data_IF_720144457532
#
_entry.id   IF_720144457532
#
_cell.length_a   1.000
_cell.length_b   1.000
_cell.length_c   1.000
_cell.angle_alpha   90.00
_cell.angle_beta   90.00
_cell.angle_gamma   90.00
#
_symmetry.space_group_name_H-M   'P 1'
#
loop_
_entity.id
_entity.type
_entity.pdbx_description
1 polymer ?
#
# COMPACT_ATOMS: atom_id res chain seq x y z
N UNK A 1 2.92 11.50 11.18
CA UNK A 1 4.27 11.20 10.17
C UNK A 1 3.30 10.54 9.34
N UNK A 2 4.23 10.11 8.40
CA UNK A 2 3.85 9.98 6.74
C UNK A 2 5.18 9.35 6.18
N UNK A 3 4.60 7.74 5.65
CA UNK A 3 5.19 6.82 5.10
C UNK A 3 4.97 6.67 3.61
N UNK A 4 5.32 6.49 2.84
CA UNK A 4 5.27 5.98 1.72
C UNK A 4 6.10 5.40 0.56
N UNK A 5 5.66 4.41 0.06
CA UNK A 5 7.15 3.34 -0.83
C UNK A 5 6.09 2.99 -1.69
N UNK A 6 7.39 2.81 -2.90
CA UNK A 6 6.90 2.53 -4.54
C UNK A 6 7.27 1.60 -4.32
N UNK A 7 7.11 -0.30 -4.82
CA UNK A 7 8.06 -0.69 -5.66
C UNK A 7 7.91 -1.06 -6.96
N UNK A 8 8.05 -0.65 -8.30
CA UNK A 8 7.98 -1.20 -9.18
C UNK A 8 8.97 -2.44 -9.43
N UNK A 9 8.20 -3.36 -10.61
CA UNK A 9 8.76 -4.70 -10.66
C UNK A 9 8.33 -5.10 -12.20
N UNK A 10 9.05 -4.40 -13.17
CA UNK A 10 9.45 -4.72 -14.25
C UNK A 10 9.76 -6.05 -14.89
N UNK A 11 8.94 -6.81 -15.66
CA UNK A 11 9.62 -8.15 -16.22
C UNK A 11 11.09 -8.22 -17.31
N UNK A 12 11.85 -8.19 -16.78
CA UNK A 12 12.82 -7.93 -17.66
C UNK A 12 13.12 -8.67 -19.31
N UNK A 13 11.91 -9.70 -19.27
CA UNK A 13 12.26 -9.90 -20.46
C UNK A 13 10.72 -9.77 -21.58
N UNK A 14 9.49 -9.02 -20.71
CA UNK A 14 8.38 -8.21 -21.21
C UNK A 14 8.32 -7.50 -20.92
N UNK A 15 9.10 -6.12 -20.93
CA UNK A 15 8.93 -4.79 -20.57
C UNK A 15 7.32 -4.11 -20.48
N UNK A 16 6.50 -4.67 -21.40
CA UNK A 16 4.98 -4.16 -21.43
C UNK A 16 4.49 -4.85 -20.10
N UNK A 17 4.80 -6.30 -19.32
CA UNK A 17 4.66 -6.69 -18.14
C UNK A 17 5.36 -5.85 -17.16
N UNK A 18 4.62 -5.06 -16.00
CA UNK A 18 4.71 -4.39 -15.32
C UNK A 18 4.04 -4.57 -13.73
N UNK A 19 4.22 -4.91 -12.64
CA UNK A 19 3.67 -4.85 -11.41
C UNK A 19 3.89 -3.39 -10.67
N UNK A 20 3.28 -3.04 -10.05
CA UNK A 20 3.75 -1.97 -8.93
C UNK A 20 3.02 -1.98 -8.04
N UNK A 21 3.61 -2.30 -6.66
CA UNK A 21 2.81 -1.96 -5.43
C UNK A 21 3.35 -0.48 -4.83
N UNK A 22 2.17 -0.51 -3.78
CA UNK A 22 2.01 1.29 -3.64
C UNK A 22 1.81 0.83 -1.96
N UNK A 23 2.64 0.83 -0.96
CA UNK A 23 2.27 1.06 0.65
C UNK A 23 2.34 2.37 1.07
N UNK A 24 1.30 3.06 1.94
CA UNK A 24 1.29 4.59 2.44
C UNK A 24 1.01 4.03 3.63
N UNK A 25 1.45 5.38 4.28
CA UNK A 25 0.43 5.36 5.84
C UNK A 25 0.77 6.58 6.35
N UNK A 26 -0.81 7.55 7.08
CA UNK A 26 -0.62 8.40 7.87
C UNK A 26 -0.57 7.98 9.09
N UNK A 27 0.00 8.56 10.23
CA UNK A 27 -0.42 8.47 11.54
C UNK A 27 -0.33 9.81 12.30
N UNK A 28 -1.22 10.40 13.00
CA UNK A 28 -1.74 11.43 13.39
C UNK A 28 -1.84 11.03 14.97
N UNK A 29 -1.08 11.24 15.79
CA UNK A 29 -0.78 11.54 17.31
C UNK A 29 -2.47 12.57 17.94
N UNK A 30 -3.21 11.73 18.72
CA UNK A 30 -4.32 12.80 19.57
C UNK A 30 -4.24 13.17 20.64
N UNK A 31 -3.45 12.48 21.30
CA UNK A 31 -2.79 12.17 22.54
C UNK A 31 -1.70 12.24 22.54
N UNK A 32 -0.68 12.17 23.83
CA UNK A 32 0.41 11.32 24.28
C UNK A 32 0.62 9.83 24.37
N UNK A 33 -0.46 9.33 24.64
CA UNK A 33 -0.87 8.05 24.59
C UNK A 33 -1.32 7.40 23.40
N UNK A 34 -2.49 8.14 22.77
CA UNK A 34 -3.01 7.57 21.14
C UNK A 34 -3.06 8.17 20.09
N UNK A 35 -2.81 7.29 19.27
CA UNK A 35 -2.48 8.08 17.68
C UNK A 35 -3.56 7.23 17.06
N UNK A 36 -3.92 7.85 15.78
CA UNK A 36 -4.82 7.15 14.42
C UNK A 36 -3.83 7.11 13.41
N UNK A 37 -3.92 5.95 12.79
CA UNK A 37 -3.12 5.43 11.86
C UNK A 37 -4.48 4.99 10.36
N UNK A 38 -4.34 5.94 9.53
CA UNK A 38 -4.64 5.34 8.00
C UNK A 38 -3.22 4.79 7.40
N UNK A 39 -3.92 3.69 6.53
CA UNK A 39 -2.72 2.55 5.83
C UNK A 39 -3.56 2.81 4.55
N UNK A 40 -2.51 2.55 3.22
CA UNK A 40 -2.98 2.31 2.36
C UNK A 40 -2.34 1.22 1.74
N UNK A 41 -2.77 0.18 1.25
CA UNK A 41 -2.06 -0.68 0.05
C UNK A 41 -2.48 -0.70 -1.24
N UNK A 42 -1.46 -0.38 -1.95
CA UNK A 42 -2.64 -0.79 -3.87
C UNK A 42 -1.51 -1.72 -4.23
N UNK A 43 -2.27 -2.23 -5.39
CA UNK A 43 -1.35 -3.51 -6.03
C UNK A 43 -1.96 -2.95 -7.64
N UNK A 44 -1.08 -2.80 -8.21
CA UNK A 44 -1.10 -3.00 -9.87
C UNK A 44 -1.02 -3.93 -10.77
N UNK A 45 -1.37 -5.03 -11.38
CA UNK A 45 -0.60 -5.89 -12.03
C UNK A 45 -1.14 -5.91 -13.64
N UNK A 46 -0.02 -5.50 -14.89
CA UNK A 46 -0.77 -5.12 -15.99
C UNK A 46 -1.41 -6.68 -16.95
N UNK A 47 -0.94 -7.60 -16.48
CA UNK A 47 -1.10 -8.97 -17.10
C UNK A 47 -1.14 -9.80 -15.97
N UNK A 48 -2.16 -9.91 -14.91
CA UNK A 48 -2.67 -10.53 -14.13
C UNK A 48 -2.80 -12.20 -14.64
N UNK A 49 -2.12 -13.31 -13.95
CA UNK A 49 -3.34 -14.24 -13.98
C UNK A 49 -4.78 -14.28 -13.86
N UNK A 50 -5.81 -14.86 -14.80
CA UNK A 50 -7.15 -14.76 -14.87
C UNK A 50 -8.00 -14.56 -14.09
N UNK A 51 -7.61 -15.32 -12.73
CA UNK A 51 -8.48 -15.24 -11.36
C UNK A 51 -7.53 -14.17 -10.28
N UNK A 52 -6.89 -13.04 -10.68
CA UNK A 52 -6.71 -11.98 -9.76
C UNK A 52 -7.11 -10.25 -10.78
N UNK A 53 -7.11 -10.05 -10.29
CA UNK A 53 -7.75 -8.45 -10.26
C UNK A 53 -6.70 -7.51 -10.50
N UNK A 54 -6.91 -7.02 -12.10
CA UNK A 54 -5.78 -5.77 -12.74
C UNK A 54 -5.38 -4.61 -11.42
N UNK A 55 -6.37 -4.71 -10.84
CA UNK A 55 -6.15 -3.41 -9.47
C UNK A 55 -6.75 -3.85 -8.25
N UNK A 56 -5.91 -3.51 -7.35
CA UNK A 56 -6.22 -3.85 -5.66
C UNK A 56 -5.96 -3.07 -4.47
N UNK A 57 -6.66 -2.68 -4.27
CA UNK A 57 -6.80 -1.49 -3.04
C UNK A 57 -7.86 -1.38 -1.71
N UNK A 58 -6.83 -1.59 -0.70
CA UNK A 58 -6.81 -2.02 0.75
C UNK A 58 -6.50 -0.62 1.53
N UNK A 59 -7.51 -0.26 2.41
CA UNK A 59 -7.89 0.76 2.92
C UNK A 59 -7.73 0.44 4.72
N UNK A 60 -6.37 0.56 5.71
CA UNK A 60 -6.66 0.17 6.89
C UNK A 60 -6.57 1.70 7.80
N UNK A 61 -8.20 1.19 8.77
CA UNK A 61 -7.87 2.82 9.64
C UNK A 61 -7.50 1.68 11.08
N UNK A 62 -6.83 2.48 12.02
CA UNK A 62 -6.42 1.87 13.07
C UNK A 62 -5.79 3.31 14.26
N UNK A 63 -5.88 1.96 15.74
CA UNK A 63 -5.79 3.05 16.70
C UNK A 63 -4.16 2.62 17.52
N UNK A 64 -3.64 3.45 17.97
CA UNK A 64 -2.57 2.94 18.69
C UNK A 64 -2.55 3.62 20.07
N UNK A 65 -2.32 2.39 20.72
CA UNK A 65 -2.66 3.05 21.89
C UNK A 65 -1.01 2.61 22.67
N UNK A 66 -0.36 3.75 23.40
CA UNK A 66 0.55 3.25 23.85
C UNK A 66 0.52 3.35 25.45
N UNK A 67 1.13 2.16 26.29
CA UNK A 67 1.01 2.10 27.42
C UNK A 67 2.46 2.93 28.21
#
# INVERSE_FOLDING_TARGET
>A
MLSSTVYAQPRVDRFSDVRLLHDAAFEVGITEAVSLRVALRQRFDNGPPDNLEKHDLFVENGIRVRL
#
